data_IF_234051862289
#
_entry.id   IF_234051862289
#
_cell.length_a   1.000
_cell.length_b   1.000
_cell.length_c   1.000
_cell.angle_alpha   90.00
_cell.angle_beta   90.00
_cell.angle_gamma   90.00
#
_symmetry.space_group_name_H-M   'P 1'
#
loop_
_entity.id
_entity.type
_entity.pdbx_description
1 polymer ?
#
# COMPACT_ATOMS: atom_id res chain seq x y z
N UNK A 1 -24.60 -12.28 -40.69
CA UNK A 1 -25.03 -12.66 -39.16
C UNK A 1 -23.99 -13.55 -38.76
N UNK A 2 -23.16 -14.24 -39.87
CA UNK A 2 -21.94 -14.84 -39.25
C UNK A 2 -20.46 -14.74 -38.90
N UNK A 3 -20.37 -13.37 -39.48
CA UNK A 3 -18.84 -12.55 -39.21
C UNK A 3 -18.66 -12.16 -38.03
N UNK A 4 -19.81 -11.95 -37.64
CA UNK A 4 -19.70 -10.70 -36.04
C UNK A 4 -19.25 -11.98 -34.64
N UNK A 5 -19.40 -12.76 -35.33
CA UNK A 5 -18.92 -13.97 -33.99
C UNK A 5 -17.75 -14.52 -34.47
N UNK A 6 -17.31 -14.40 -35.49
CA UNK A 6 -15.57 -15.54 -36.15
C UNK A 6 -14.80 -14.44 -35.65
N UNK A 7 -14.87 -12.65 -35.76
CA UNK A 7 -14.41 -11.77 -34.59
C UNK A 7 -14.07 -11.98 -33.66
N UNK A 8 -15.34 -12.23 -32.82
CA UNK A 8 -15.19 -11.83 -31.52
C UNK A 8 -14.27 -12.85 -30.85
N UNK A 9 -14.40 -14.41 -31.45
CA UNK A 9 -14.06 -15.52 -31.05
C UNK A 9 -12.15 -15.08 -31.37
N UNK A 10 -11.96 -14.54 -32.81
CA UNK A 10 -10.26 -14.04 -32.87
C UNK A 10 -10.19 -13.27 -31.75
N UNK A 11 -10.53 -12.23 -31.13
CA UNK A 11 -10.09 -11.16 -30.12
C UNK A 11 -10.43 -11.42 -28.91
N UNK A 12 -11.37 -12.61 -28.69
CA UNK A 12 -10.75 -13.10 -27.56
C UNK A 12 -9.35 -13.84 -27.24
N UNK A 13 -9.49 -14.60 -27.82
CA UNK A 13 -8.24 -15.56 -28.02
C UNK A 13 -6.46 -15.00 -28.13
N UNK A 14 -6.67 -13.59 -28.36
CA UNK A 14 -5.45 -12.81 -27.63
C UNK A 14 -4.78 -12.57 -27.00
N UNK A 15 -5.89 -12.13 -25.97
CA UNK A 15 -5.91 -11.68 -24.33
C UNK A 15 -5.66 -12.25 -23.39
N UNK A 16 -5.88 -13.92 -23.52
CA UNK A 16 -5.32 -14.78 -22.36
C UNK A 16 -4.30 -16.11 -22.76
N UNK A 17 -3.22 -15.71 -22.85
CA UNK A 17 -2.32 -16.84 -23.27
C UNK A 17 -2.08 -17.70 -21.84
N UNK A 18 -2.53 -17.58 -20.58
CA UNK A 18 -2.55 -18.34 -19.37
C UNK A 18 -3.35 -19.50 -20.15
N UNK A 19 -4.14 -19.63 -20.22
CA UNK A 19 -5.37 -20.78 -20.76
C UNK A 19 -4.93 -22.14 -21.83
N UNK A 20 -3.59 -21.87 -22.02
CA UNK A 20 -2.91 -23.30 -22.65
C UNK A 20 -2.01 -24.20 -21.46
N UNK A 21 -1.90 -23.98 -20.91
CA UNK A 21 -0.91 -24.79 -19.76
C UNK A 21 -1.77 -25.44 -19.15
N UNK A 22 -1.97 -26.45 -19.04
CA UNK A 22 -2.91 -27.11 -17.66
C UNK A 22 -1.82 -27.22 -16.69
N UNK A 23 -0.68 -26.98 -16.22
CA UNK A 23 0.09 -26.67 -15.07
C UNK A 23 -0.34 -25.64 -14.14
N UNK A 24 -0.73 -24.56 -15.26
CA UNK A 24 -0.93 -23.10 -14.87
C UNK A 24 -2.24 -22.92 -13.90
N UNK A 25 -3.47 -23.79 -14.52
CA UNK A 25 -4.51 -23.86 -14.11
C UNK A 25 -4.53 -24.00 -12.32
N UNK A 26 -4.09 -24.92 -12.17
CA UNK A 26 -3.65 -25.11 -11.00
C UNK A 26 -3.32 -23.93 -9.80
N UNK A 27 -2.94 -23.20 -10.24
CA UNK A 27 -2.40 -21.61 -9.12
C UNK A 27 -2.90 -20.96 -9.38
N UNK A 28 -3.95 -21.04 -9.88
CA UNK A 28 -5.42 -19.95 -10.07
C UNK A 28 -6.39 -19.87 -9.16
N UNK A 29 -6.32 -21.62 -8.45
CA UNK A 29 -7.79 -21.60 -7.81
C UNK A 29 -7.27 -21.60 -6.45
N UNK A 30 -5.82 -21.80 -5.71
CA UNK A 30 -5.48 -22.20 -4.45
C UNK A 30 -4.87 -20.60 -3.79
N UNK A 31 -5.86 -19.69 -3.06
CA UNK A 31 -4.96 -19.20 -1.70
C UNK A 31 -5.23 -17.02 -2.05
N UNK A 32 -7.01 -17.40 -2.13
CA UNK A 32 -6.98 -15.75 -1.57
C UNK A 32 -7.17 -15.09 -0.69
N UNK A 33 -7.14 -16.24 0.50
CA UNK A 33 -6.36 -15.67 1.93
C UNK A 33 -4.47 -15.66 2.21
N UNK A 34 -4.28 -14.26 2.84
CA UNK A 34 -3.07 -13.86 3.33
C UNK A 34 -2.03 -13.09 1.84
N UNK A 35 -1.64 -12.95 1.23
CA UNK A 35 -0.29 -12.13 0.75
C UNK A 35 0.61 -11.64 2.05
N UNK A 36 0.93 -12.27 2.66
CA UNK A 36 2.46 -12.37 3.08
C UNK A 36 3.42 -11.72 2.07
N UNK A 37 4.05 -10.56 2.19
CA UNK A 37 5.19 -10.09 1.44
C UNK A 37 6.06 -10.93 1.22
N UNK A 38 6.73 -12.05 1.77
CA UNK A 38 7.55 -12.78 1.99
C UNK A 38 7.18 -14.21 0.97
N UNK A 39 6.00 -14.72 0.99
CA UNK A 39 5.38 -15.41 -0.21
C UNK A 39 5.04 -14.88 -1.81
N UNK A 40 5.43 -14.07 -2.23
CA UNK A 40 5.25 -13.09 -3.12
C UNK A 40 6.86 -13.16 -3.59
N UNK A 41 8.05 -13.24 -2.33
CA UNK A 41 9.65 -13.17 -3.15
C UNK A 41 9.89 -14.80 -3.66
N UNK A 42 9.52 -15.25 -2.88
CA UNK A 42 9.85 -17.38 -3.61
C UNK A 42 8.84 -17.42 -5.21
N UNK A 43 8.05 -16.88 -5.36
CA UNK A 43 7.27 -16.94 -6.39
C UNK A 43 7.89 -16.37 -7.36
N UNK A 44 8.39 -14.74 -7.36
CA UNK A 44 9.21 -14.26 -8.20
C UNK A 44 10.57 -15.14 -7.94
N UNK A 45 11.02 -15.77 -7.31
CA UNK A 45 12.55 -16.13 -7.25
C UNK A 45 12.19 -17.39 -8.56
N UNK A 46 11.42 -18.01 -8.40
CA UNK A 46 10.81 -19.51 -9.55
C UNK A 46 10.27 -18.80 -10.62
N UNK A 47 9.90 -18.10 -10.53
CA UNK A 47 9.34 -17.58 -12.38
C UNK A 47 10.53 -16.78 -12.98
N UNK A 48 11.61 -16.05 -12.13
CA UNK A 48 12.71 -15.95 -13.01
C UNK A 48 13.80 -16.80 -13.14
N UNK A 49 14.19 -17.68 -12.27
CA UNK A 49 14.62 -19.27 -12.57
C UNK A 49 14.21 -19.69 -13.54
N UNK A 50 12.88 -19.55 -14.31
CA UNK A 50 13.03 -20.12 -15.50
C UNK A 50 13.14 -19.01 -16.52
N UNK A 51 14.66 -19.40 -16.94
CA UNK A 51 14.76 -18.37 -18.00
C UNK A 51 14.06 -17.41 -18.66
N UNK A 52 13.19 -17.99 -19.41
CA UNK A 52 12.15 -17.41 -20.27
C UNK A 52 11.58 -15.96 -20.27
N UNK A 53 11.30 -15.57 -18.43
CA UNK A 53 10.56 -14.43 -17.97
C UNK A 53 11.62 -13.43 -18.09
N UNK A 54 12.93 -13.22 -18.09
CA UNK A 54 13.89 -12.32 -17.57
C UNK A 54 13.69 -10.92 -19.14
N UNK A 55 13.39 -11.54 -19.86
CA UNK A 55 12.80 -10.59 -20.80
C UNK A 55 12.04 -9.66 -20.96
N UNK A 56 10.88 -10.20 -19.88
CA UNK A 56 9.86 -9.53 -19.99
C UNK A 56 8.89 -8.88 -19.10
N UNK A 57 10.33 -9.13 -17.73
CA UNK A 57 10.20 -8.32 -16.54
C UNK A 57 11.73 -7.83 -16.06
N UNK A 58 11.96 -6.43 -15.21
CA UNK A 58 12.59 -6.08 -14.32
C UNK A 58 13.40 -7.06 -13.83
N UNK A 59 14.62 -7.03 -14.11
CA UNK A 59 15.85 -8.25 -12.90
C UNK A 59 14.93 -8.11 -11.59
N UNK A 60 14.48 -9.32 -11.16
CA UNK A 60 14.99 -9.17 -9.68
C UNK A 60 15.74 -10.22 -9.17
N UNK A 61 16.33 -9.81 -8.06
CA UNK A 61 16.83 -8.36 -7.38
C UNK A 61 17.11 -7.39 -8.09
N UNK A 62 16.28 -5.92 -7.77
CA UNK A 62 16.84 -4.54 -8.40
C UNK A 62 17.98 -4.48 -8.57
N UNK A 63 18.84 -4.21 -9.62
CA UNK A 63 20.30 -4.51 -9.85
C UNK A 63 20.98 -3.10 -9.02
N UNK A 64 19.93 -1.75 -8.82
CA UNK A 64 19.99 -0.40 -8.30
C UNK A 64 19.91 -1.01 -6.53
N UNK A 65 20.77 -0.84 -5.96
CA UNK A 65 20.64 -0.84 -4.23
C UNK A 65 20.12 0.10 -3.57
N UNK A 66 20.13 1.47 -4.67
CA UNK A 66 19.27 2.21 -4.14
C UNK A 66 17.95 2.76 -4.06
N UNK A 67 17.30 1.54 -4.84
CA UNK A 67 15.56 1.48 -4.55
C UNK A 67 15.47 0.78 -3.79
N UNK A 68 15.67 -0.28 -3.58
CA UNK A 68 15.96 -1.65 -2.68
C UNK A 68 15.70 -0.56 -1.12
N UNK A 69 16.66 0.01 -0.88
CA UNK A 69 17.38 0.59 0.49
C UNK A 69 16.02 1.60 0.59
N UNK A 70 15.38 2.28 -0.38
CA UNK A 70 14.14 3.14 0.00
C UNK A 70 13.56 2.37 0.08
N UNK A 71 12.90 1.30 -0.09
CA UNK A 71 11.67 0.56 -0.39
C UNK A 71 11.63 -0.04 1.13
N UNK A 72 13.06 -0.38 1.41
CA UNK A 72 13.02 -0.49 3.52
C UNK A 72 12.82 0.60 4.09
N UNK A 73 13.16 2.09 3.50
CA UNK A 73 13.00 3.69 4.65
C UNK A 73 11.74 3.38 4.27
N UNK A 74 10.95 3.02 3.87
CA UNK A 74 9.51 3.29 3.66
C UNK A 74 8.57 2.77 5.11
N UNK A 75 8.95 1.60 4.99
CA UNK A 75 8.85 0.86 6.38
C UNK A 75 8.78 1.62 7.53
N UNK A 76 10.53 2.00 7.91
CA UNK A 76 10.78 2.73 8.60
C UNK A 76 10.04 4.43 9.48
N UNK A 77 9.71 4.82 7.78
CA UNK A 77 9.47 6.15 8.29
C UNK A 77 7.71 6.16 8.09
N UNK A 78 7.34 5.03 7.49
CA UNK A 78 5.74 5.00 8.19
C UNK A 78 5.46 4.97 9.61
N UNK A 79 6.79 4.61 10.28
CA UNK A 79 5.94 4.49 11.94
C UNK A 79 6.70 6.03 12.65
N UNK A 80 7.77 6.17 12.30
CA UNK A 80 8.38 6.74 12.61
C UNK A 80 8.24 8.84 12.58
N UNK A 81 7.81 8.85 11.61
CA UNK A 81 6.92 9.95 11.32
C UNK A 81 5.66 10.45 12.22
N UNK A 82 4.80 9.55 12.46
CA UNK A 82 3.64 9.62 13.07
C UNK A 82 4.06 9.33 14.65
N UNK A 83 5.40 8.73 15.18
CA UNK A 83 5.59 8.99 16.53
C UNK A 83 6.15 10.06 16.86
N UNK A 84 7.24 11.11 15.52
CA UNK A 84 7.23 12.20 15.59
C UNK A 84 5.87 13.30 15.51
N UNK A 85 5.58 13.27 15.29
CA UNK A 85 3.98 14.23 15.29
C UNK A 85 3.63 13.91 16.55
N UNK A 86 3.73 12.96 17.49
CA UNK A 86 3.13 12.77 18.25
C UNK A 86 3.28 13.82 19.33
N UNK A 87 4.69 14.02 19.78
CA UNK A 87 4.94 14.95 20.08
C UNK A 87 4.28 16.32 20.68
N UNK A 88 3.39 16.80 18.99
CA UNK A 88 2.82 18.16 19.70
C UNK A 88 1.44 17.52 20.23
N UNK A 89 0.72 16.44 20.22
CA UNK A 89 0.03 15.73 21.32
C UNK A 89 0.82 15.79 22.60
N UNK A 90 1.51 15.51 22.82
CA UNK A 90 2.16 15.27 24.21
C UNK A 90 2.15 16.87 24.91
N UNK A 91 2.41 17.71 23.57
CA UNK A 91 3.02 18.84 24.76
C UNK A 91 1.61 19.47 24.56
N UNK A 92 0.48 19.42 24.17
CA UNK A 92 -0.95 20.21 24.38
C UNK A 92 -1.59 19.26 25.78
N UNK A 93 -1.52 18.39 25.73
CA UNK A 93 -2.04 17.16 27.21
C UNK A 93 -0.88 17.68 28.56
N UNK A 94 0.18 17.71 28.11
CA UNK A 94 1.22 17.84 29.43
C UNK A 94 1.40 19.36 29.74
N UNK A 95 1.13 20.33 28.90
CA UNK A 95 1.24 22.05 29.41
C UNK A 95 -0.97 22.35 29.14
N UNK A 96 -1.25 21.53 28.98
CA UNK A 96 -3.09 21.80 29.28
C UNK A 96 -3.17 22.87 28.84
N UNK A 97 -2.30 23.25 27.15
CA UNK A 97 -3.02 24.23 26.33
C UNK A 97 -2.44 23.84 25.00
N UNK A 98 -3.58 24.80 24.05
CA UNK A 98 -3.62 24.44 22.94
C UNK A 98 -3.39 25.75 22.19
N UNK A 99 -2.58 26.65 22.46
CA UNK A 99 -2.40 27.79 22.19
C UNK A 99 -1.59 28.05 21.20
N UNK A 100 -1.55 28.21 20.04
CA UNK A 100 -1.03 28.48 18.88
C UNK A 100 -0.96 27.30 18.24
N UNK A 101 -2.20 26.44 17.71
CA UNK A 101 -2.07 25.30 17.07
C UNK A 101 -3.60 25.63 16.76
N UNK A 102 -3.81 25.04 15.56
CA UNK A 102 -4.81 25.42 14.03
C UNK A 102 -5.89 24.13 14.14
N UNK A 103 -7.04 24.12 14.99
CA UNK A 103 -8.00 23.24 15.11
C UNK A 103 -8.46 22.95 13.67
N UNK A 104 -8.55 23.68 12.73
CA UNK A 104 -8.76 24.19 11.17
C UNK A 104 -7.93 23.21 10.59
N UNK A 105 -6.57 23.40 10.64
CA UNK A 105 -5.24 22.64 10.32
C UNK A 105 -5.41 21.19 10.79
N UNK A 106 -5.31 20.66 12.13
CA UNK A 106 -5.64 19.14 12.08
C UNK A 106 -7.32 18.41 12.09
N UNK A 107 -7.95 19.37 12.18
CA UNK A 107 -9.58 18.87 11.46
C UNK A 107 -9.44 18.39 10.38
N UNK A 108 -8.84 19.46 9.16
CA UNK A 108 -8.70 18.48 7.85
C UNK A 108 -7.59 17.84 7.98
N UNK A 109 -6.65 17.68 8.84
CA UNK A 109 -5.91 16.66 8.71
C UNK A 109 -6.43 15.22 9.05
N UNK A 110 -7.39 15.14 10.07
CA UNK A 110 -8.27 13.78 10.16
C UNK A 110 -9.36 13.59 9.34
N UNK A 111 -9.66 14.21 8.46
CA UNK A 111 -10.57 14.30 6.90
C UNK A 111 -9.75 13.67 5.85
N UNK A 112 -8.45 14.21 5.99
CA UNK A 112 -7.58 13.86 4.87
C UNK A 112 -6.88 12.32 5.13
N UNK A 113 -6.89 12.37 6.30
CA UNK A 113 -6.04 10.56 7.11
C UNK A 113 -7.52 9.86 6.65
N UNK A 114 -8.77 9.79 6.63
CA UNK A 114 -9.87 9.05 6.60
C UNK A 114 -9.68 8.54 5.17
N UNK A 115 -9.76 9.53 4.09
CA UNK A 115 -9.47 9.33 2.64
C UNK A 115 -8.22 8.93 2.10
N UNK A 116 -6.76 9.10 3.03
CA UNK A 116 -5.91 8.54 2.55
C UNK A 116 -5.46 6.79 3.50
N UNK A 117 -6.30 6.76 4.60
CA UNK A 117 -5.84 5.31 4.57
C UNK A 117 -6.78 4.28 4.13
N UNK A 118 -8.24 4.65 3.09
CA UNK A 118 -8.73 4.21 2.67
C UNK A 118 -8.63 4.04 1.70
N UNK A 119 -7.61 5.13 0.90
CA UNK A 119 -7.04 4.34 -0.44
C UNK A 119 -5.74 3.38 -0.11
N UNK A 120 -5.22 3.66 0.45
CA UNK A 120 -4.00 2.79 1.44
C UNK A 120 -4.84 1.47 1.44
N UNK A 121 -5.84 0.68 1.90
CA UNK A 121 -6.60 -0.38 2.05
C UNK A 121 -7.09 -0.54 0.37
N UNK A 122 -7.69 0.51 -0.16
CA UNK A 122 -8.21 -0.21 -1.55
C UNK A 122 -7.04 -0.55 -2.44
N UNK A 123 -6.12 -0.36 -2.64
CA UNK A 123 -5.08 -0.14 -2.89
C UNK A 123 -4.10 -1.61 -2.46
N UNK A 124 -3.87 -2.05 -1.28
CA UNK A 124 -3.35 -2.89 -0.12
C UNK A 124 -2.02 -2.67 -0.07
N UNK A 125 -1.39 -1.13 0.07
CA UNK A 125 -0.38 -0.68 0.43
C UNK A 125 -0.01 -0.91 1.76
N UNK A 126 0.93 -1.34 3.09
CA UNK A 126 0.65 -1.76 3.84
C UNK A 126 1.22 -0.55 4.50
N UNK A 127 2.56 0.20 4.12
CA UNK A 127 3.03 0.76 4.71
C UNK A 127 2.34 2.06 5.07
N UNK A 128 1.43 2.47 3.35
CA UNK A 128 0.07 3.68 4.26
C UNK A 128 -0.60 3.08 4.56
N UNK A 129 -1.41 2.30 4.93
CA UNK A 129 -2.12 1.64 6.06
C UNK A 129 -1.54 1.90 7.30
N UNK A 130 -0.64 1.79 7.74
CA UNK A 130 0.24 2.00 9.09
C UNK A 130 0.18 3.09 9.53
N UNK A 131 0.86 3.89 8.84
CA UNK A 131 0.99 5.70 8.51
C UNK A 131 -0.05 6.58 8.84
N UNK A 132 -0.94 6.07 8.35
CA UNK A 132 -1.93 6.84 8.11
C UNK A 132 -2.97 6.34 9.34
N UNK A 133 -3.04 5.12 9.71
CA UNK A 133 -3.88 4.93 11.02
C UNK A 133 -3.24 5.39 12.03
N UNK A 134 -1.88 5.74 12.33
CA UNK A 134 -1.24 6.03 13.29
C UNK A 134 -1.54 7.57 13.07
N UNK A 135 -1.32 8.35 12.61
CA UNK A 135 -1.64 9.78 11.97
C UNK A 135 -2.73 9.94 12.44
N UNK A 136 -4.01 9.02 12.14
CA UNK A 136 -5.70 9.70 12.48
C UNK A 136 -5.54 9.04 14.07
N UNK A 137 -5.05 8.38 14.65
CA UNK A 137 -5.12 8.53 16.14
C UNK A 137 -4.32 9.80 16.56
N UNK A 138 -3.34 9.89 16.61
CA UNK A 138 -2.24 10.76 16.65
C UNK A 138 -3.22 12.76 16.63
N UNK A 139 -4.07 12.75 15.08
CA UNK A 139 -4.42 13.92 14.74
C UNK A 139 -5.96 13.77 15.65
N UNK A 140 -6.80 13.17 15.85
CA UNK A 140 -7.56 12.46 17.16
C UNK A 140 -7.12 13.14 17.80
N UNK A 141 -6.26 12.72 18.53
CA UNK A 141 -5.84 13.38 20.15
C UNK A 141 -5.51 14.80 20.06
N UNK A 142 -4.84 14.99 19.17
CA UNK A 142 -4.65 16.47 18.98
C UNK A 142 -5.67 17.48 18.90
N UNK A 143 -6.34 16.90 18.35
CA UNK A 143 -7.98 17.71 18.21
C UNK A 143 -8.73 17.84 19.18
N UNK A 144 -9.13 16.46 20.18
CA UNK A 144 -9.95 16.62 21.01
C UNK A 144 -9.00 17.47 22.04
N UNK A 145 -7.21 17.88 22.26
CA UNK A 145 -6.73 18.32 22.88
C UNK A 145 -7.06 19.98 22.69
N UNK A 146 -7.18 20.11 21.28
CA UNK A 146 -7.32 21.85 20.59
C UNK A 146 -9.16 22.16 21.60
N UNK A 147 -9.69 21.20 21.44
CA UNK A 147 -11.22 21.36 21.96
C UNK A 147 -11.56 21.41 23.74
N UNK A 148 -10.30 20.97 24.36
CA UNK A 148 -10.81 20.71 25.77
C UNK A 148 -9.64 22.06 26.18
N UNK A 149 -8.64 22.52 25.57
CA UNK A 149 -7.42 23.17 26.16
C UNK A 149 -7.13 24.66 25.18
N UNK A 150 -8.07 24.29 24.52
CA UNK A 150 -7.88 25.99 23.23
C UNK A 150 -8.45 27.07 23.60
#
# INVERSE_FOLDING_TARGET
MQLHKKLLYFLHSEFCPAERDPALRDIQHSNIFMSDPLHHIEKRKRIYAKGALKQKYQPYPHPKTFVSMMDHAVYGVSILAPIAGSTQAIKIWAEQTAAGVSLTMFGFSVIANIFLLTYGIIHKVFPIVIMYSLWLMVNTAIVAGILLYG
#
